data_IF_785956977071
#
_entry.id   IF_785956977071
#
_cell.length_a   1.000
_cell.length_b   1.000
_cell.length_c   1.000
_cell.angle_alpha   90.00
_cell.angle_beta   90.00
_cell.angle_gamma   90.00
#
_symmetry.space_group_name_H-M   'P 1'
#
loop_
_entity.id
_entity.type
_entity.pdbx_description
1 polymer ?
#
# COMPACT_ATOMS: atom_id res chain seq x y z
N UNK A 1 -28.78 -2.62 -2.40
CA UNK A 1 -27.32 -1.94 -2.91
C UNK A 1 -26.30 -3.43 -3.21
N UNK A 2 -26.01 -3.92 -2.09
CA UNK A 2 -25.44 -5.28 -2.40
C UNK A 2 -25.85 -6.13 -3.11
N UNK A 3 -27.42 -6.68 -3.51
CA UNK A 3 -27.69 -7.77 -4.34
C UNK A 3 -27.53 -7.12 -5.63
N UNK A 4 -28.12 -6.03 -6.04
CA UNK A 4 -27.90 -5.12 -7.41
C UNK A 4 -26.48 -5.22 -7.46
N UNK A 5 -25.48 -4.90 -6.68
CA UNK A 5 -24.01 -5.09 -7.76
C UNK A 5 -23.70 -6.77 -8.08
N UNK A 6 -24.54 -7.52 -7.12
CA UNK A 6 -24.18 -8.98 -7.41
C UNK A 6 -24.80 -9.32 -8.90
N UNK A 7 -25.85 -9.01 -9.03
CA UNK A 7 -26.76 -9.17 -9.97
C UNK A 7 -26.48 -8.73 -11.48
N UNK A 8 -25.35 -7.29 -11.26
CA UNK A 8 -24.87 -6.75 -12.52
C UNK A 8 -23.65 -7.33 -12.63
N UNK A 9 -22.65 -7.63 -11.69
CA UNK A 9 -21.66 -8.24 -12.13
C UNK A 9 -21.72 -9.39 -12.68
N UNK A 10 -22.96 -10.38 -12.23
CA UNK A 10 -23.21 -11.71 -12.49
C UNK A 10 -23.68 -11.72 -14.41
N UNK A 11 -24.20 -10.72 -14.51
CA UNK A 11 -24.83 -10.48 -15.83
C UNK A 11 -23.83 -10.49 -16.82
N UNK A 12 -22.24 -9.00 -16.10
CA UNK A 12 -21.47 -8.67 -17.29
C UNK A 12 -20.60 -9.83 -17.19
N UNK A 13 -20.54 -10.55 -16.49
CA UNK A 13 -19.70 -12.14 -16.79
C UNK A 13 -20.21 -13.07 -17.47
N UNK A 14 -21.60 -13.17 -17.58
CA UNK A 14 -22.18 -13.84 -18.64
C UNK A 14 -22.61 -13.64 -20.21
N UNK A 15 -22.41 -12.00 -20.24
CA UNK A 15 -21.99 -10.73 -21.07
C UNK A 15 -20.47 -11.39 -21.89
N UNK A 16 -19.34 -10.66 -21.15
CA UNK A 16 -18.22 -11.16 -21.40
C UNK A 16 -18.18 -13.03 -22.08
N UNK A 17 -18.64 -13.54 -21.38
CA UNK A 17 -18.26 -14.98 -21.90
C UNK A 17 -19.46 -15.33 -22.92
N UNK A 18 -20.25 -15.05 -23.30
CA UNK A 18 -20.96 -14.88 -24.66
C UNK A 18 -19.99 -14.76 -25.59
N UNK A 19 -19.40 -13.20 -25.53
CA UNK A 19 -18.60 -12.73 -26.32
C UNK A 19 -17.24 -13.22 -26.78
N UNK A 20 -16.41 -13.62 -25.78
CA UNK A 20 -15.21 -13.82 -25.88
C UNK A 20 -15.52 -15.89 -26.26
N UNK A 21 -16.60 -16.08 -26.44
CA UNK A 21 -17.05 -17.27 -26.91
C UNK A 21 -17.08 -17.15 -28.79
N UNK A 22 -17.18 -16.20 -29.34
CA UNK A 22 -17.60 -15.59 -30.82
C UNK A 22 -16.39 -15.00 -31.43
N UNK A 23 -15.37 -14.31 -30.21
CA UNK A 23 -14.58 -13.49 -30.71
C UNK A 23 -13.03 -13.95 -30.74
N UNK A 24 -12.21 -13.50 -31.87
CA UNK A 24 -11.09 -14.34 -31.83
C UNK A 24 -10.10 -13.29 -30.86
N UNK A 25 -8.82 -13.80 -30.44
CA UNK A 25 -8.07 -13.05 -29.84
C UNK A 25 -7.52 -11.49 -30.32
N UNK A 26 -7.10 -11.74 -31.52
CA UNK A 26 -7.32 -10.18 -32.56
C UNK A 26 -7.92 -9.49 -32.33
N UNK A 27 -9.42 -9.76 -32.52
CA UNK A 27 -10.56 -8.92 -32.50
C UNK A 27 -10.75 -7.59 -31.67
N UNK A 28 -10.91 -6.52 -31.58
CA UNK A 28 -10.85 -5.02 -30.88
C UNK A 28 -11.35 -5.41 -29.38
N UNK A 29 -12.84 -5.91 -29.65
CA UNK A 29 -13.47 -5.74 -28.35
C UNK A 29 -12.99 -7.05 -27.59
N UNK A 30 -11.97 -7.97 -28.16
CA UNK A 30 -11.71 -9.12 -27.25
C UNK A 30 -10.88 -8.58 -25.87
N UNK A 31 -10.51 -7.93 -25.66
CA UNK A 31 -10.07 -7.00 -24.43
C UNK A 31 -10.74 -6.25 -23.75
N UNK A 32 -11.39 -5.20 -24.07
CA UNK A 32 -12.89 -4.90 -23.59
C UNK A 32 -13.69 -5.99 -22.93
N UNK A 33 -14.04 -7.06 -23.93
CA UNK A 33 -14.94 -8.34 -22.75
C UNK A 33 -14.08 -9.08 -21.79
N UNK A 34 -12.81 -9.20 -21.95
CA UNK A 34 -11.82 -10.03 -21.13
C UNK A 34 -11.92 -9.10 -19.92
N UNK A 35 -11.70 -7.83 -20.15
CA UNK A 35 -11.49 -6.69 -18.73
C UNK A 35 -12.84 -7.02 -18.33
N UNK A 36 -13.72 -6.88 -18.78
CA UNK A 36 -14.82 -6.59 -18.44
C UNK A 36 -15.46 -7.77 -17.56
N UNK A 37 -14.81 -9.12 -17.77
CA UNK A 37 -15.07 -10.46 -17.28
C UNK A 37 -14.35 -10.45 -16.08
N UNK A 38 -13.06 -9.90 -15.88
CA UNK A 38 -11.86 -9.90 -15.11
C UNK A 38 -12.40 -9.01 -13.95
N UNK A 39 -12.91 -7.61 -14.26
CA UNK A 39 -13.36 -7.09 -12.85
C UNK A 39 -14.54 -7.19 -12.37
N UNK A 40 -15.56 -7.38 -12.78
CA UNK A 40 -17.26 -8.90 -12.84
C UNK A 40 -16.64 -9.91 -11.74
N UNK A 41 -15.53 -10.34 -12.17
CA UNK A 41 -15.05 -12.06 -11.80
C UNK A 41 -14.52 -11.21 -9.92
N UNK A 42 -13.56 -10.04 -10.17
CA UNK A 42 -13.30 -9.85 -9.11
C UNK A 42 -14.34 -8.54 -7.92
N UNK A 43 -14.99 -8.15 -8.51
CA UNK A 43 -16.36 -7.77 -7.36
C UNK A 43 -17.43 -8.84 -7.00
N UNK A 44 -17.58 -9.62 -7.63
CA UNK A 44 -18.09 -11.12 -7.14
C UNK A 44 -17.32 -11.74 -6.21
N UNK A 45 -15.84 -11.69 -6.33
CA UNK A 45 -15.27 -12.39 -4.82
C UNK A 45 -14.97 -11.83 -3.91
N UNK A 46 -14.62 -10.26 -4.07
CA UNK A 46 -15.06 -9.42 -3.04
C UNK A 46 -16.45 -9.27 -2.32
N UNK A 47 -17.44 -9.69 -2.89
CA UNK A 47 -18.83 -9.77 -2.59
C UNK A 47 -19.17 -10.81 -1.47
N UNK A 48 -18.19 -12.00 -1.53
CA UNK A 48 -18.16 -13.32 -1.15
C UNK A 48 -18.35 -14.82 -1.75
N UNK A 49 -18.63 -13.92 -2.81
CA UNK A 49 -18.56 -15.79 -3.91
C UNK A 49 -17.33 -16.31 -4.27
N UNK A 50 -17.46 -17.47 -3.50
CA UNK A 50 -15.77 -18.40 -3.54
C UNK A 50 -15.70 -18.72 -5.28
N UNK A 51 -17.19 -19.14 -5.88
CA UNK A 51 -17.27 -19.78 -7.45
C UNK A 51 -16.17 -18.38 -7.94
N UNK A 52 -16.73 -17.25 -8.22
CA UNK A 52 -15.95 -16.33 -8.76
C UNK A 52 -14.64 -15.84 -8.74
N UNK A 53 -14.41 -16.39 -7.38
CA UNK A 53 -12.56 -16.60 -6.91
C UNK A 53 -11.70 -17.52 -7.50
N UNK A 54 -12.69 -18.30 -7.70
CA UNK A 54 -11.60 -19.69 -8.50
C UNK A 54 -12.37 -19.27 -10.14
N UNK A 55 -12.70 -18.71 -10.53
CA UNK A 55 -13.05 -18.49 -11.92
C UNK A 55 -12.64 -17.32 -12.67
N UNK A 56 -12.43 -16.22 -11.28
CA UNK A 56 -11.26 -15.31 -11.59
C UNK A 56 -9.49 -15.92 -11.66
N UNK A 57 -9.35 -16.80 -11.03
CA UNK A 57 -8.11 -17.39 -11.20
C UNK A 57 -7.86 -18.11 -12.51
N UNK A 58 -8.59 -18.71 -12.81
CA UNK A 58 -8.52 -19.87 -13.80
C UNK A 58 -8.55 -18.83 -15.37
N UNK A 59 -9.13 -17.97 -15.55
CA UNK A 59 -9.42 -16.97 -16.51
C UNK A 59 -8.04 -15.95 -16.61
N UNK A 60 -7.98 -15.08 -15.45
CA UNK A 60 -6.46 -14.56 -15.04
C UNK A 60 -5.49 -15.43 -15.37
N UNK A 61 -5.00 -16.91 -15.08
CA UNK A 61 -4.03 -17.57 -16.08
C UNK A 61 -4.06 -17.57 -17.07
N UNK A 62 -5.26 -17.76 -17.41
CA UNK A 62 -5.03 -17.89 -19.09
C UNK A 62 -4.79 -16.95 -20.60
N UNK A 63 -5.26 -15.58 -19.30
CA UNK A 63 -5.04 -14.39 -20.03
C UNK A 63 -3.49 -13.93 -20.29
N UNK A 64 -2.80 -14.46 -19.00
CA UNK A 64 -1.09 -14.14 -19.05
C UNK A 64 -0.60 -15.04 -19.92
N UNK A 65 -1.33 -16.25 -20.36
CA UNK A 65 -0.01 -16.96 -21.23
C UNK A 65 -0.70 -16.53 -23.04
N UNK A 66 -2.12 -15.36 -22.54
CA UNK A 66 -2.62 -15.01 -24.18
C UNK A 66 -1.62 -13.98 -25.08
N UNK A 67 -2.45 -13.88 -26.15
CA UNK A 67 -1.35 -12.21 -27.10
C UNK A 67 -1.64 -11.10 -26.17
N UNK A 68 -2.75 -10.96 -25.73
CA UNK A 68 -2.26 -9.04 -25.23
C UNK A 68 -1.71 -8.76 -24.26
N UNK A 69 -0.45 -8.55 -24.29
CA UNK A 69 -0.01 -7.92 -23.06
C UNK A 69 -0.58 -7.05 -21.88
N UNK A 70 -1.95 -6.07 -22.55
CA UNK A 70 -2.39 -5.49 -21.68
C UNK A 70 -2.90 -6.27 -20.41
N UNK A 71 -3.97 -7.26 -21.15
CA UNK A 71 -4.42 -8.43 -20.67
C UNK A 71 -3.93 -9.13 -19.24
N UNK A 72 -2.24 -9.32 -19.67
CA UNK A 72 -1.54 -9.85 -19.18
C UNK A 72 -0.97 -9.47 -17.91
N UNK A 73 -1.09 -8.12 -17.80
CA UNK A 73 -0.25 -7.15 -17.05
C UNK A 73 -2.17 -7.09 -15.75
N UNK A 74 -2.94 -6.91 -16.22
CA UNK A 74 -4.15 -6.41 -15.56
C UNK A 74 -4.17 -8.11 -14.94
N UNK A 75 -4.12 -8.95 -15.46
CA UNK A 75 -4.60 -10.50 -15.14
C UNK A 75 -3.27 -10.57 -13.96
N UNK A 76 -2.32 -10.37 -14.13
CA UNK A 76 -1.33 -10.72 -12.96
C UNK A 76 -1.90 -9.55 -11.83
N UNK A 77 -1.89 -8.14 -12.03
CA UNK A 77 -2.17 -7.24 -10.97
C UNK A 77 -3.71 -7.79 -10.08
N UNK A 78 -4.79 -8.46 -10.90
CA UNK A 78 -6.04 -8.87 -9.96
C UNK A 78 -5.53 -10.36 -9.29
N UNK A 79 -4.69 -11.46 -9.78
CA UNK A 79 -4.40 -12.42 -9.16
C UNK A 79 -3.38 -11.95 -7.82
N UNK A 80 -2.37 -10.58 -8.03
CA UNK A 80 -1.57 -10.34 -6.74
C UNK A 80 -2.77 -9.46 -5.43
N UNK A 81 -3.63 -8.52 -6.60
CA UNK A 81 -4.65 -8.30 -5.43
C UNK A 81 -5.14 -9.41 -4.54
N UNK A 82 -6.02 -10.36 -5.01
CA UNK A 82 -6.22 -11.58 -4.63
C UNK A 82 -5.62 -12.36 -3.46
N UNK A 83 -4.33 -12.52 -3.94
CA UNK A 83 -3.19 -13.34 -2.79
C UNK A 83 -3.24 -12.06 -1.66
N UNK A 84 -2.85 -11.16 -1.92
CA UNK A 84 -2.55 -9.92 -0.98
C UNK A 84 -4.07 -10.00 -0.07
N UNK A 85 -5.39 -10.02 -0.50
CA UNK A 85 -6.49 -9.97 -0.06
C UNK A 85 -6.68 -11.52 1.60
N UNK A 86 -6.14 -12.16 0.82
CA UNK A 86 -6.05 -13.67 1.57
C UNK A 86 -5.20 -13.67 2.59
N UNK A 87 -3.42 -13.35 2.45
CA UNK A 87 -2.28 -12.92 2.84
C UNK A 87 -3.09 -11.82 4.35
N UNK A 88 -3.71 -10.56 3.68
CA UNK A 88 -4.31 -9.77 5.20
C UNK A 88 -5.31 -10.52 5.74
N UNK A 89 -6.66 -11.22 5.22
CA UNK A 89 -7.50 -11.88 5.71
C UNK A 89 -7.12 -13.12 6.78
N UNK A 90 -5.86 -13.85 6.20
CA UNK A 90 -5.30 -14.81 7.35
C UNK A 90 -4.33 -14.50 8.01
N UNK A 91 -3.42 -12.94 8.21
CA UNK A 91 -2.61 -12.86 8.70
C UNK A 91 -1.29 -13.74 8.42
N UNK A 92 -0.81 -13.90 7.24
CA UNK A 92 -0.08 -14.71 6.96
C UNK A 92 1.17 -14.05 6.61
N UNK A 93 1.77 -13.81 7.33
CA UNK A 93 2.83 -12.63 6.76
C UNK A 93 4.27 -13.53 6.25
N UNK A 94 4.24 -14.96 6.31
CA UNK A 94 5.52 -15.59 5.72
C UNK A 94 4.96 -15.48 4.38
N UNK A 95 3.92 -14.84 3.68
CA UNK A 95 3.52 -14.84 2.06
C UNK A 95 4.20 -13.72 1.63
N UNK A 96 4.07 -12.48 2.54
CA UNK A 96 3.92 -11.01 2.18
C UNK A 96 5.26 -10.60 1.28
N UNK A 97 6.95 -11.12 1.81
CA UNK A 97 7.62 -11.24 0.92
C UNK A 97 7.75 -11.45 -1.11
N UNK A 98 7.05 -12.28 -1.03
CA UNK A 98 7.01 -13.11 -2.39
C UNK A 98 5.87 -12.06 -2.96
N UNK A 99 4.69 -11.62 -2.01
CA UNK A 99 3.99 -10.66 -2.44
C UNK A 99 4.12 -9.00 -3.15
N UNK A 100 5.03 -8.54 -2.33
CA UNK A 100 6.20 -7.66 -2.25
C UNK A 100 6.87 -7.24 -3.15
N UNK A 101 7.73 -9.02 -4.03
CA UNK A 101 8.56 -9.03 -5.06
C UNK A 101 7.38 -9.35 -6.33
N UNK A 102 6.65 -9.56 -6.21
CA UNK A 102 5.65 -9.59 -7.43
C UNK A 102 5.12 -8.07 -8.13
N UNK A 103 4.62 -7.55 -7.17
CA UNK A 103 4.17 -6.27 -7.21
C UNK A 103 5.44 -5.05 -7.63
N UNK A 104 6.45 -5.64 -6.76
CA UNK A 104 8.12 -4.55 -7.39
C UNK A 104 8.49 -5.18 -9.33
N UNK A 105 7.83 -6.02 -9.42
CA UNK A 105 7.70 -6.55 -10.44
C UNK A 105 7.18 -6.32 -11.70
N UNK A 106 5.78 -6.37 -11.45
CA UNK A 106 4.76 -5.40 -11.93
C UNK A 106 5.09 -3.91 -12.12
N UNK A 107 5.28 -3.40 -11.27
CA UNK A 107 5.68 -1.51 -10.96
C UNK A 107 6.60 -1.55 -11.50
N UNK A 108 7.80 -2.31 -11.78
CA UNK A 108 8.92 -2.33 -12.75
C UNK A 108 9.10 -2.32 -14.46
N UNK A 109 7.91 -3.33 -14.61
CA UNK A 109 7.86 -3.91 -16.15
C UNK A 109 6.77 -2.59 -16.50
N UNK A 110 5.91 -1.08 -16.12
CA UNK A 110 5.54 -0.52 -15.98
C UNK A 110 5.76 0.76 -14.94
N UNK A 111 6.59 1.46 -14.61
CA UNK A 111 6.43 2.75 -13.73
C UNK A 111 5.43 3.55 -13.93
N UNK A 112 4.45 3.64 -15.13
CA UNK A 112 3.86 4.55 -15.01
C UNK A 112 2.56 4.65 -15.09
N UNK A 113 2.13 3.18 -14.60
CA UNK A 113 0.87 2.49 -14.59
C UNK A 113 0.32 2.65 -13.46
N UNK A 114 -0.39 4.23 -13.14
CA UNK A 114 -0.88 4.07 -12.00
C UNK A 114 -2.20 3.30 -11.32
N UNK A 115 -2.43 2.28 -11.52
CA UNK A 115 -3.17 1.23 -10.93
C UNK A 115 -2.31 0.34 -10.63
N UNK A 116 -1.34 0.02 -11.39
CA UNK A 116 0.14 -1.03 -10.52
C UNK A 116 0.94 -0.13 -9.40
N UNK A 117 1.09 1.85 -9.46
CA UNK A 117 1.65 2.06 -8.54
C UNK A 117 0.60 2.39 -7.25
N UNK A 118 -0.45 2.70 -7.15
CA UNK A 118 -1.49 2.22 -6.54
C UNK A 118 -1.93 1.44 -5.55
N UNK A 119 -1.76 0.36 -6.06
CA UNK A 119 -1.62 -1.24 -5.41
C UNK A 119 -0.57 -1.40 -5.08
N UNK A 120 0.69 -0.67 -4.96
CA UNK A 120 1.64 -0.80 -4.53
C UNK A 120 1.94 -0.41 -3.33
N UNK A 121 1.33 0.80 -3.11
CA UNK A 121 0.88 2.06 -2.43
C UNK A 121 0.26 1.12 -1.48
N UNK A 122 -0.97 0.59 -1.30
CA UNK A 122 -1.96 -0.04 -0.69
C UNK A 122 -1.28 -1.13 0.10
N UNK A 123 -0.77 -1.78 -0.56
CA UNK A 123 0.03 -3.00 -0.23
C UNK A 123 1.26 -2.81 0.87
N UNK A 124 1.92 -1.34 0.92
CA UNK A 124 2.96 -1.08 1.48
C UNK A 124 2.63 -0.39 2.78
N UNK A 125 1.64 0.46 3.21
CA UNK A 125 0.45 1.04 3.97
C UNK A 125 -0.29 -0.07 4.94
N UNK A 126 -0.57 -1.05 3.72
CA UNK A 126 -1.21 -2.13 4.75
C UNK A 126 -0.84 -2.99 6.00
N UNK A 127 0.79 -3.29 5.66
CA UNK A 127 1.47 -3.37 6.02
C UNK A 127 1.79 -2.38 7.53
N UNK A 128 1.43 -1.45 7.46
CA UNK A 128 1.79 -0.36 8.82
C UNK A 128 0.99 -0.62 9.90
N UNK A 129 -0.44 -0.82 9.18
CA UNK A 129 -1.58 -0.89 10.18
C UNK A 129 -1.42 -2.41 10.57
N UNK A 130 -0.50 -3.16 10.25
CA UNK A 130 -0.79 -4.65 10.56
C UNK A 130 0.61 -4.68 11.97
N UNK A 131 0.35 -5.10 13.07
CA UNK A 131 0.91 -5.83 14.36
C UNK A 131 1.90 -6.74 13.72
N UNK A 132 3.56 -6.47 13.92
CA UNK A 132 4.71 -7.18 13.46
C UNK A 132 4.97 -6.53 11.89
N UNK A 133 4.04 -5.62 10.97
CA UNK A 133 4.50 -5.63 9.81
C UNK A 133 5.06 -4.80 9.11
N UNK A 134 5.55 -3.91 10.63
CA UNK A 134 7.08 -2.54 10.20
C UNK A 134 8.19 -3.23 9.34
N UNK A 135 8.80 -4.18 9.58
CA UNK A 135 9.69 -4.92 9.17
C UNK A 135 9.31 -4.89 7.28
N UNK A 136 8.06 -5.55 7.09
CA UNK A 136 7.52 -5.65 5.63
C UNK A 136 6.65 -4.76 5.08
N UNK A 137 6.54 -3.08 5.96
CA UNK A 137 6.33 -2.44 5.24
C UNK A 137 7.58 -1.66 4.78
N UNK A 138 8.60 -1.41 5.17
CA UNK A 138 10.05 -1.21 5.35
C UNK A 138 10.48 -1.70 3.36
N UNK A 139 10.08 -3.23 3.57
CA UNK A 139 10.67 -3.53 2.66
C UNK A 139 10.18 -3.19 1.03
N UNK A 140 8.54 -3.15 1.61
CA UNK A 140 7.80 -2.61 0.22
C UNK A 140 8.12 -1.68 -0.41
N UNK A 141 8.51 -0.69 0.91
CA UNK A 141 8.71 1.10 0.42
C UNK A 141 10.13 1.06 0.16
N UNK A 142 11.29 0.42 0.46
CA UNK A 142 12.65 0.08 -0.21
C UNK A 142 12.36 -0.24 -1.64
N UNK A 143 11.33 -1.28 -2.20
CA UNK A 143 11.16 -2.06 -2.89
C UNK A 143 10.82 -1.11 -4.27
N UNK A 144 9.57 -0.03 -3.73
CA UNK A 144 8.84 0.17 -4.38
C UNK A 144 9.28 1.72 -5.07
N UNK A 145 9.59 2.64 -3.96
CA UNK A 145 10.58 3.83 -4.32
C UNK A 145 11.35 4.29 -5.07
N UNK A 146 12.24 3.61 -5.11
CA UNK A 146 12.67 3.72 -6.76
C UNK A 146 12.16 3.56 -7.88
N UNK A 147 11.20 2.80 -8.21
CA UNK A 147 10.61 2.78 -8.82
C UNK A 147 9.75 3.87 -9.13
N UNK A 148 8.94 4.32 -8.21
CA UNK A 148 8.21 5.88 -8.16
C UNK A 148 8.79 6.93 -8.60
N UNK A 149 10.16 6.88 -8.13
CA UNK A 149 10.70 8.41 -8.25
C UNK A 149 11.38 7.95 -10.04
N UNK A 150 11.55 7.18 -10.52
CA UNK A 150 11.74 7.02 -11.66
C UNK A 150 10.63 7.30 -13.06
N UNK A 151 9.54 7.21 -12.53
CA UNK A 151 7.88 7.62 -13.33
C UNK A 151 7.97 8.65 -13.95
N UNK A 152 7.52 8.81 -15.02
CA UNK A 152 7.21 9.94 -16.23
C UNK A 152 6.21 10.56 -15.75
N UNK A 153 5.01 9.55 -14.86
CA UNK A 153 4.11 10.25 -14.49
C UNK A 153 4.39 10.81 -12.87
N UNK A 154 3.59 12.62 -13.01
CA UNK A 154 4.16 13.29 -11.88
C UNK A 154 3.66 13.03 -10.37
N UNK A 155 2.19 12.52 -10.47
CA UNK A 155 1.34 11.72 -9.44
C UNK A 155 1.90 10.86 -8.92
N UNK A 156 2.82 9.94 -9.55
CA UNK A 156 3.70 8.64 -8.96
C UNK A 156 5.30 9.27 -8.91
N UNK A 157 5.60 9.89 -8.82
CA UNK A 157 6.68 10.59 -8.67
C UNK A 157 6.31 11.37 -7.24
N UNK A 158 5.49 12.09 -7.30
CA UNK A 158 5.13 13.43 -6.00
C UNK A 158 4.52 11.71 -4.85
N UNK A 159 4.44 10.49 -4.93
CA UNK A 159 4.13 9.18 -3.95
C UNK A 159 5.41 9.33 -3.90
N UNK A 160 6.55 9.37 -4.28
CA UNK A 160 8.08 8.44 -4.11
C UNK A 160 8.54 9.87 -2.76
N UNK A 161 7.78 10.78 -2.61
CA UNK A 161 8.36 11.69 -1.83
C UNK A 161 7.67 11.31 -0.37
N UNK A 162 6.53 10.79 0.00
CA UNK A 162 5.91 10.68 0.84
C UNK A 162 6.69 8.92 1.49
N UNK A 163 7.27 8.16 0.45
CA UNK A 163 8.20 7.24 1.11
C UNK A 163 8.86 7.28 1.16
N UNK A 164 9.89 8.37 0.91
CA UNK A 164 11.16 8.76 1.56
C UNK A 164 10.93 8.74 3.18
N UNK A 165 9.78 9.89 3.19
CA UNK A 165 9.62 10.27 4.83
C UNK A 165 8.87 9.05 4.96
N UNK A 166 8.12 8.11 5.15
CA UNK A 166 7.96 7.05 5.40
C UNK A 166 9.28 6.04 5.92
N UNK A 167 10.37 5.68 4.92
CA UNK A 167 11.09 4.77 5.20
C UNK A 167 11.94 5.30 6.38
N UNK A 168 12.38 6.60 6.08
CA UNK A 168 13.14 7.03 7.48
C UNK A 168 12.15 7.07 8.75
N UNK A 169 11.35 7.38 8.65
CA UNK A 169 10.45 6.76 10.05
C UNK A 169 10.88 5.53 10.12
N UNK A 170 10.36 4.18 9.75
CA UNK A 170 10.49 3.23 9.80
C UNK A 170 11.76 2.44 9.71
N UNK A 171 12.84 3.45 9.61
CA UNK A 171 14.70 3.04 9.69
C UNK A 171 14.89 3.13 11.19
N UNK A 172 14.38 4.47 11.59
CA UNK A 172 15.14 5.14 12.79
C UNK A 172 14.91 3.90 14.43
N UNK A 173 14.31 3.34 14.51
CA UNK A 173 14.10 2.10 15.70
C UNK A 173 16.12 1.72 15.58
N UNK A 174 16.75 1.94 16.19
CA UNK A 174 18.02 1.20 16.35
C UNK A 174 18.67 1.91 16.10
N UNK A 175 18.48 3.26 15.25
CA UNK A 175 19.45 4.35 14.67
C UNK A 175 19.55 5.93 14.72
N UNK A 176 20.09 6.65 15.07
CA UNK A 176 20.52 7.88 15.60
C UNK A 176 19.38 8.55 14.54
N UNK A 177 18.27 9.34 15.41
CA UNK A 177 17.49 9.88 15.07
C UNK A 177 18.45 11.69 15.13
N UNK A 178 18.88 12.56 14.17
CA UNK A 178 19.37 13.38 13.85
C UNK A 178 18.14 14.66 14.20
N UNK A 179 18.21 15.47 15.32
CA UNK A 179 17.49 17.05 15.36
C UNK A 179 18.13 18.04 16.19
N UNK A 180 17.81 19.09 15.43
CA UNK A 180 18.89 20.38 15.44
C UNK A 180 17.60 21.43 15.56
N UNK A 181 17.55 22.35 15.96
CA UNK A 181 17.13 23.44 15.63
C UNK A 181 16.77 24.90 16.54
N UNK A 182 15.91 25.65 16.37
CA UNK A 182 16.03 26.78 17.52
C UNK A 182 15.09 26.95 18.21
N UNK A 183 15.32 26.88 19.45
CA UNK A 183 14.17 27.10 20.94
C UNK A 183 13.19 28.42 20.58
N UNK A 184 12.26 28.71 21.26
CA UNK A 184 11.40 29.12 21.56
C UNK A 184 12.39 30.71 21.93
N UNK A 185 13.45 30.90 22.77
CA UNK A 185 14.30 31.71 23.38
C UNK A 185 15.14 32.60 22.31
N UNK A 186 15.15 31.69 21.16
CA UNK A 186 16.06 31.89 20.04
C UNK A 186 17.70 31.18 19.92
N UNK A 187 17.66 30.77 21.01
CA UNK A 187 19.07 29.52 21.74
C UNK A 187 18.98 28.61 20.25
N UNK A 188 20.22 27.82 19.66
CA UNK A 188 20.20 26.71 19.07
C UNK A 188 19.80 25.68 19.89
N UNK A 189 19.33 24.34 19.57
CA UNK A 189 19.25 23.29 19.87
C UNK A 189 20.02 22.39 19.07
N UNK A 190 20.36 21.28 19.61
CA UNK A 190 20.96 20.24 19.01
C UNK A 190 20.62 19.16 20.04
N UNK A 191 20.61 17.91 19.77
CA UNK A 191 19.96 16.45 20.48
C UNK A 191 21.36 15.91 21.09
N UNK A 192 22.53 16.39 21.14
CA UNK A 192 23.64 16.19 22.01
C UNK A 192 23.65 16.69 23.26
N UNK A 193 22.70 17.83 23.32
CA UNK A 193 22.37 18.32 24.66
C UNK A 193 21.37 17.83 25.86
N UNK A 194 20.81 16.37 25.18
CA UNK A 194 19.75 15.75 25.75
C UNK A 194 20.70 14.04 25.82
N UNK A 195 21.53 14.27 25.57
CA UNK A 195 21.80 12.93 25.26
C UNK A 195 22.23 11.67 26.62
N UNK A 196 21.94 10.57 26.79
CA UNK A 196 21.57 9.98 27.99
C UNK A 196 20.52 9.99 28.62
N UNK A 197 19.60 10.50 28.47
CA UNK A 197 18.30 10.57 29.05
C UNK A 197 17.17 9.73 27.74
N UNK A 198 16.06 9.36 28.15
CA UNK A 198 15.27 9.45 27.65
C UNK A 198 14.20 10.10 27.08
N UNK A 199 13.91 11.05 25.59
CA UNK A 199 13.64 11.76 25.44
C UNK A 199 12.41 11.55 24.65
N UNK A 200 11.04 12.16 24.68
CA UNK A 200 9.83 11.92 23.95
C UNK A 200 10.25 13.49 23.04
N UNK A 201 9.82 13.11 22.00
CA UNK A 201 9.98 14.00 20.79
C UNK A 201 8.13 14.23 20.25
N UNK A 202 7.78 15.39 20.68
CA UNK A 202 6.83 15.68 20.21
C UNK A 202 6.46 16.41 19.16
N UNK A 203 5.88 15.87 17.59
CA UNK A 203 5.01 16.74 16.88
C UNK A 203 3.98 17.27 17.13
N UNK A 204 3.48 18.45 17.53
CA UNK A 204 2.16 19.07 17.88
C UNK A 204 2.28 20.65 16.56
N UNK A 205 1.16 20.98 17.16
CA UNK A 205 0.74 22.42 16.21
C UNK A 205 0.37 23.14 17.43
N UNK A 206 -0.07 24.80 17.09
CA UNK A 206 -0.97 25.54 18.29
C UNK A 206 -2.42 25.53 17.80
N UNK A 207 -2.39 24.96 16.62
CA UNK A 207 -4.03 24.63 15.57
C UNK A 207 -4.50 23.45 15.72
N UNK A 208 -3.36 22.50 16.54
CA UNK A 208 -4.06 21.04 16.36
C UNK A 208 -4.78 20.49 17.77
N UNK A 209 -6.19 21.07 17.92
CA UNK A 209 -7.27 20.90 18.78
C UNK A 209 -7.09 19.45 20.04
N UNK A 210 -6.59 18.09 19.77
CA UNK A 210 -5.96 17.04 20.03
C UNK A 210 -4.51 16.93 21.01
N UNK A 211 -3.84 17.77 19.98
CA UNK A 211 -2.75 17.83 20.83
C UNK A 211 -2.51 18.91 22.18
N UNK A 212 -3.15 19.98 21.48
CA UNK A 212 -3.08 20.94 22.87
C UNK A 212 -3.94 19.94 24.16
N UNK A 213 -4.85 19.16 23.71
CA UNK A 213 -5.27 19.15 24.90
C UNK A 213 -4.51 17.32 25.75
N UNK A 214 -3.38 16.69 24.75
CA UNK A 214 -2.37 16.13 25.27
C UNK A 214 -1.07 16.91 26.15
N UNK A 215 -1.30 17.98 26.14
CA UNK A 215 -0.35 19.00 27.04
C UNK A 215 -0.26 18.22 28.60
N UNK A 216 -1.41 18.59 29.11
CA UNK A 216 -1.33 18.01 30.57
C UNK A 216 -1.09 16.83 30.75
N UNK A 217 -0.97 15.88 30.13
CA UNK A 217 -0.79 14.59 30.69
C UNK A 217 0.65 14.74 30.19
N UNK A 218 1.58 14.43 29.05
CA UNK A 218 2.92 14.96 28.88
C UNK A 218 3.61 15.93 30.39
N UNK A 219 3.01 16.96 30.53
CA UNK A 219 3.20 17.80 31.75
C UNK A 219 3.28 16.93 32.97
N UNK A 220 2.45 15.95 33.33
CA UNK A 220 2.14 14.95 34.45
C UNK A 220 3.35 13.97 34.08
N UNK A 221 3.57 13.64 33.15
CA UNK A 221 4.54 12.50 33.13
C UNK A 221 5.85 12.85 33.23
N UNK A 222 6.08 14.12 33.22
CA UNK A 222 7.26 15.22 32.83
C UNK A 222 7.76 15.00 34.56
N UNK A 223 7.08 15.53 35.15
CA UNK A 223 6.67 15.64 36.93
C UNK A 223 7.61 14.87 37.26
N UNK A 224 6.80 13.60 37.05
CA UNK A 224 6.57 12.21 37.13
C UNK A 224 8.48 12.01 37.56
N UNK A 225 9.05 11.95 35.77
CA UNK A 225 9.57 11.04 35.48
C UNK A 225 11.31 12.06 35.29
N UNK A 226 10.87 13.23 34.98
CA UNK A 226 12.16 14.14 34.36
C UNK A 226 13.79 14.03 35.49
N UNK A 227 13.35 14.01 36.96
CA UNK A 227 14.54 13.70 37.54
C UNK A 227 15.38 12.29 37.75
N UNK A 228 14.55 11.26 37.10
CA UNK A 228 14.61 10.03 36.67
C UNK A 228 15.80 9.44 35.63
N UNK A 229 15.84 11.12 34.60
CA UNK A 229 16.07 11.18 33.10
C UNK A 229 15.12 11.29 31.52
N UNK A 230 14.42 11.67 31.97
CA UNK A 230 13.15 11.55 31.23
C UNK A 230 13.26 13.10 31.06
N UNK A 231 13.06 13.44 29.61
CA UNK A 231 12.78 14.48 28.91
C UNK A 231 11.93 15.16 27.96
N UNK A 232 11.70 15.77 27.43
CA UNK A 232 10.89 16.07 26.51
C UNK A 232 10.89 17.03 25.69
#
# INVERSE_FOLDING_TARGET
>A
MMKSMQAIATATVEAADRALSQLKDSDDLFDEAATAKLQSLMMLSRLGNTAASSDLQSFAKSLIEGPSPALAVEAKRLLLVQEAQELFTKRDLEKAPAIIKQAGELLSANPDDAATAGLAMQLASAFEHMPGGEALSKQAYETFGPVFAKSKNDSIRQMAESFQGTLRRLSLPGNPMKITGTLLNGQPFDQSTVAGKIVLVDFWATWCGPCIAEIPNVLEQYEKYHSRGFEV
#
